data_IF_830613171531
#
_entry.id   IF_830613171531
#
_cell.length_a   1.000
_cell.length_b   1.000
_cell.length_c   1.000
_cell.angle_alpha   90.00
_cell.angle_beta   90.00
_cell.angle_gamma   90.00
#
_symmetry.space_group_name_H-M   'P 1'
#
loop_
_entity.id
_entity.type
_entity.pdbx_description
1 polymer ?
#
# COMPACT_ATOMS: atom_id res chain seq x y z
N UNK A 1 5.36 -19.28 9.45
CA UNK A 1 6.28 -17.93 8.85
C UNK A 1 7.33 -18.07 8.44
N UNK A 2 7.81 -19.00 8.97
CA UNK A 2 9.76 -19.39 8.53
C UNK A 2 9.65 -20.86 7.87
N UNK A 3 8.41 -21.67 7.21
CA UNK A 3 8.43 -22.66 6.74
C UNK A 3 8.88 -22.57 5.08
N UNK A 4 8.25 -21.19 4.08
CA UNK A 4 8.46 -21.36 3.00
C UNK A 4 9.98 -21.16 2.52
N UNK A 5 10.88 -20.04 3.73
CA UNK A 5 11.89 -20.09 3.72
C UNK A 5 12.67 -21.10 3.98
N UNK A 6 12.40 -22.21 5.00
CA UNK A 6 13.40 -23.26 5.44
C UNK A 6 13.27 -24.18 3.60
N UNK A 7 11.70 -24.42 3.12
CA UNK A 7 12.03 -25.18 2.06
C UNK A 7 12.69 -24.46 1.16
N UNK A 8 13.26 -23.08 1.11
CA UNK A 8 13.96 -22.38 -0.16
C UNK A 8 15.48 -22.72 0.50
N UNK A 9 16.04 -23.13 1.14
CA UNK A 9 17.13 -22.85 1.87
C UNK A 9 17.83 -24.27 1.72
N UNK A 10 19.11 -24.64 1.02
CA UNK A 10 20.11 -26.17 1.61
C UNK A 10 19.71 -26.62 2.63
N UNK A 11 19.53 -28.10 2.35
CA UNK A 11 20.05 -28.94 3.68
C UNK A 11 21.31 -28.42 4.20
N UNK A 12 21.10 -28.08 5.48
CA UNK A 12 21.80 -27.51 6.33
C UNK A 12 22.34 -25.86 6.67
N UNK A 13 21.86 -24.79 6.34
CA UNK A 13 21.61 -23.60 6.37
C UNK A 13 20.90 -23.45 7.43
N UNK A 14 21.32 -22.87 8.89
CA UNK A 14 20.49 -22.53 10.20
C UNK A 14 20.54 -20.62 9.82
N UNK A 15 19.77 -20.07 10.02
CA UNK A 15 19.21 -18.77 10.22
C UNK A 15 20.50 -18.42 11.47
N UNK A 16 21.14 -17.25 10.84
CA UNK A 16 21.80 -16.60 12.08
C UNK A 16 21.49 -15.16 12.10
N UNK A 17 22.02 -14.46 13.37
CA UNK A 17 21.39 -13.40 13.50
C UNK A 17 23.15 -12.66 13.43
N UNK A 18 23.21 -11.71 12.89
CA UNK A 18 24.32 -10.31 12.49
C UNK A 18 24.12 -9.50 13.67
N UNK A 19 23.01 -9.61 14.74
CA UNK A 19 22.97 -8.31 15.34
C UNK A 19 22.91 -8.77 17.11
N UNK A 20 23.34 -8.64 18.21
CA UNK A 20 23.72 -9.33 19.19
C UNK A 20 22.24 -9.29 19.98
N UNK A 21 21.04 -8.38 19.85
CA UNK A 21 19.92 -7.81 20.22
C UNK A 21 18.81 -8.34 19.32
N UNK A 22 19.39 -9.02 17.93
CA UNK A 22 18.27 -9.48 17.13
C UNK A 22 17.44 -10.96 17.76
N UNK A 23 18.14 -11.45 18.55
CA UNK A 23 17.36 -12.93 19.12
C UNK A 23 16.58 -12.00 20.37
N UNK A 24 16.59 -11.12 20.80
CA UNK A 24 15.60 -10.46 21.98
C UNK A 24 14.39 -9.65 21.38
N UNK A 25 14.70 -9.01 20.33
CA UNK A 25 13.06 -7.92 19.89
C UNK A 25 12.62 -8.72 18.88
N UNK A 26 12.96 -10.12 18.29
CA UNK A 26 12.17 -10.79 17.30
C UNK A 26 10.94 -11.12 17.84
N UNK A 27 10.67 -11.76 18.96
CA UNK A 27 9.35 -12.65 20.15
C UNK A 27 8.53 -11.24 20.06
N UNK A 28 9.36 -10.23 20.18
CA UNK A 28 8.37 -9.17 20.61
C UNK A 28 7.67 -8.00 18.98
N UNK A 29 8.47 -8.19 18.42
CA UNK A 29 7.94 -7.55 16.67
C UNK A 29 7.21 -8.83 16.53
N UNK A 30 7.44 -9.63 16.21
CA UNK A 30 6.29 -10.91 15.75
C UNK A 30 4.84 -10.53 16.97
N UNK A 31 5.36 -10.92 18.06
CA UNK A 31 3.94 -10.56 18.77
C UNK A 31 3.06 -9.22 18.48
N UNK A 32 3.56 -8.38 18.50
CA UNK A 32 3.50 -7.07 18.16
C UNK A 32 2.38 -7.04 17.19
N UNK A 33 3.10 -7.72 15.83
CA UNK A 33 2.29 -7.64 14.37
C UNK A 33 1.26 -8.74 14.58
N UNK A 34 1.42 -9.85 15.12
CA UNK A 34 0.01 -10.65 14.68
C UNK A 34 -0.81 -10.10 16.27
N UNK A 35 -0.60 -9.62 17.26
CA UNK A 35 -2.00 -8.96 18.13
C UNK A 35 -2.39 -7.71 17.35
N UNK A 36 -1.72 -6.74 16.64
CA UNK A 36 -2.31 -6.18 15.72
C UNK A 36 -3.31 -6.39 14.64
N UNK A 37 -2.48 -7.89 13.67
CA UNK A 37 -3.59 -8.89 12.45
C UNK A 37 -4.60 -9.39 13.38
N UNK A 38 -4.92 -9.96 14.23
CA UNK A 38 -6.08 -10.39 15.01
C UNK A 38 -6.79 -8.98 15.77
N UNK A 39 -6.33 -7.81 15.77
CA UNK A 39 -6.81 -6.33 16.17
C UNK A 39 -7.60 -5.81 15.10
N UNK A 40 -7.63 -6.16 14.15
CA UNK A 40 -7.08 -5.48 12.34
C UNK A 40 -9.03 -5.51 12.18
N UNK A 41 -9.84 -6.42 12.83
CA UNK A 41 -11.42 -6.32 12.16
C UNK A 41 -11.82 -5.12 12.96
N UNK A 42 -11.75 -5.20 14.79
CA UNK A 42 -11.75 -3.72 15.09
C UNK A 42 -11.13 -2.43 14.89
N UNK A 43 -10.26 -2.31 14.61
CA UNK A 43 -9.29 -1.55 14.00
C UNK A 43 -10.00 -0.76 13.10
N UNK A 44 -10.05 -1.53 11.92
CA UNK A 44 -11.25 -1.53 10.76
C UNK A 44 -12.45 -0.75 11.02
N UNK A 45 -13.14 -1.27 11.95
CA UNK A 45 -14.41 -1.00 12.45
C UNK A 45 -14.13 0.78 12.95
N UNK A 46 -13.43 0.97 14.18
CA UNK A 46 -13.23 2.21 14.57
C UNK A 46 -12.87 3.10 13.34
N UNK A 47 -11.71 2.87 12.15
CA UNK A 47 -11.50 3.91 11.45
C UNK A 47 -13.05 3.87 10.75
N UNK A 48 -13.41 3.10 9.84
CA UNK A 48 -14.75 2.91 9.26
C UNK A 48 -15.96 4.12 10.11
N UNK A 49 -15.98 3.83 11.39
CA UNK A 49 -16.90 4.41 12.57
C UNK A 49 -16.11 5.45 12.22
N UNK A 50 -15.43 5.96 12.41
CA UNK A 50 -14.89 7.16 12.38
C UNK A 50 -15.25 8.45 11.22
N UNK A 51 -14.79 7.65 9.97
CA UNK A 51 -15.64 7.99 8.56
C UNK A 51 -16.69 8.14 8.14
N UNK A 52 -17.86 7.12 8.93
CA UNK A 52 -19.05 6.32 8.69
C UNK A 52 -20.02 7.78 8.90
N UNK A 53 -20.24 8.77 10.04
CA UNK A 53 -20.80 9.95 10.24
C UNK A 53 -20.51 10.63 9.31
N UNK A 54 -19.51 10.80 8.18
CA UNK A 54 -19.80 11.50 6.51
C UNK A 54 -20.73 10.89 5.65
N UNK A 55 -20.93 9.49 6.45
CA UNK A 55 -22.07 8.89 5.55
C UNK A 55 -23.51 9.05 5.94
N UNK A 56 -24.07 10.04 5.44
CA UNK A 56 -25.69 10.22 6.08
C UNK A 56 -26.68 9.49 7.11
N UNK A 57 -27.16 9.64 7.87
CA UNK A 57 -27.86 8.51 8.82
C UNK A 57 -28.73 7.38 8.33
N UNK A 58 -29.10 7.72 7.19
CA UNK A 58 -30.12 6.46 6.23
C UNK A 58 -29.28 5.94 5.63
N UNK A 59 -27.94 5.35 5.48
CA UNK A 59 -27.40 4.57 4.81
C UNK A 59 -26.44 3.81 6.09
N UNK A 60 -26.56 3.29 6.99
CA UNK A 60 -26.04 2.64 8.02
C UNK A 60 -26.03 1.50 7.74
N UNK A 61 -26.92 0.64 7.33
CA UNK A 61 -27.26 -0.40 6.29
C UNK A 61 -26.28 -0.93 6.00
N UNK A 62 -25.39 0.18 4.44
CA UNK A 62 -24.10 -0.48 4.00
C UNK A 62 -22.91 0.16 4.88
N UNK A 63 -22.34 0.14 5.46
CA UNK A 63 -21.69 0.20 6.62
C UNK A 63 -21.13 -0.87 6.81
N UNK A 64 -22.36 -2.14 6.90
CA UNK A 64 -21.92 -3.71 7.81
C UNK A 64 -21.22 -4.31 6.52
N UNK A 65 -22.08 -4.32 5.30
CA UNK A 65 -21.02 -5.26 4.31
C UNK A 65 -20.04 -4.88 4.00
N UNK A 66 -19.33 -3.41 3.89
CA UNK A 66 -18.41 -2.82 3.75
C UNK A 66 -17.18 -3.24 4.50
N UNK A 67 -17.74 -3.26 5.73
CA UNK A 67 -16.49 -3.38 6.94
C UNK A 67 -16.67 -4.68 6.81
N UNK A 68 -17.69 -6.09 6.67
CA UNK A 68 -17.23 -7.39 6.36
C UNK A 68 -15.93 -7.59 5.49
N UNK A 69 -16.17 -6.79 4.28
CA UNK A 69 -15.68 -7.08 2.98
C UNK A 69 -14.15 -6.38 3.35
N UNK A 70 -14.21 -5.50 3.89
CA UNK A 70 -12.55 -4.68 4.21
C UNK A 70 -11.97 -5.86 4.73
N UNK A 71 -12.78 -6.81 6.08
CA UNK A 71 -12.24 -7.41 7.21
C UNK A 71 -11.46 -8.49 6.55
N UNK A 72 -12.21 -9.24 5.15
CA UNK A 72 -11.86 -10.27 4.32
C UNK A 72 -10.76 -9.69 3.65
N UNK A 73 -11.05 -8.76 3.09
CA UNK A 73 -10.25 -8.34 2.32
C UNK A 73 -8.45 -7.88 2.63
N UNK A 74 -8.59 -7.83 3.96
CA UNK A 74 -7.47 -7.23 4.44
C UNK A 74 -6.80 -8.93 4.88
N UNK A 75 -7.46 -9.53 5.36
CA UNK A 75 -6.70 -11.37 5.27
C UNK A 75 -6.76 -11.62 4.10
N UNK A 76 -7.30 -11.61 3.03
CA UNK A 76 -6.94 -11.41 1.73
C UNK A 76 -5.41 -11.39 1.45
N UNK A 77 -5.02 -9.57 1.62
CA UNK A 77 -3.97 -9.40 0.96
C UNK A 77 -3.12 -10.00 2.26
N UNK A 78 -3.35 -10.46 3.52
CA UNK A 78 -2.18 -11.03 4.05
C UNK A 78 -1.79 -12.63 3.48
N UNK A 79 -2.57 -13.10 3.32
CA UNK A 79 -2.72 -14.42 2.20
C UNK A 79 -2.08 -14.08 1.06
N UNK A 80 -2.29 -13.21 0.34
CA UNK A 80 -1.85 -12.90 -0.79
C UNK A 80 -0.39 -12.73 -0.83
N UNK A 81 0.27 -11.73 0.05
CA UNK A 81 1.60 -11.71 0.24
C UNK A 81 2.49 -12.52 0.87
N UNK A 82 1.73 -13.87 1.71
CA UNK A 82 2.31 -15.17 1.85
C UNK A 82 2.49 -16.02 1.07
N UNK A 83 1.58 -16.17 0.00
CA UNK A 83 1.24 -17.48 -1.08
C UNK A 83 1.96 -16.90 -2.08
N UNK A 84 1.86 -15.88 -2.69
CA UNK A 84 2.59 -14.88 -3.94
C UNK A 84 3.55 -14.07 -3.78
N UNK A 85 3.27 -13.32 -2.92
CA UNK A 85 4.21 -11.89 -2.79
C UNK A 85 6.18 -12.91 -3.12
N UNK A 86 6.00 -13.51 -1.38
CA UNK A 86 6.69 -14.14 -1.05
C UNK A 86 7.83 -15.02 -1.79
N UNK A 87 6.74 -16.02 -2.32
CA UNK A 87 7.82 -17.26 -3.33
C UNK A 87 8.54 -16.46 -4.23
N UNK A 88 7.46 -15.26 -5.08
CA UNK A 88 8.46 -14.98 -5.94
C UNK A 88 10.06 -13.76 -6.01
N UNK A 89 9.34 -13.31 -4.46
CA UNK A 89 10.80 -12.31 -4.33
C UNK A 89 12.15 -13.72 -3.87
N UNK A 90 11.76 -14.59 -2.96
CA UNK A 90 12.82 -15.15 -2.70
C UNK A 90 13.01 -15.70 -3.78
N UNK A 91 12.25 -16.60 -4.78
CA UNK A 91 13.06 -16.94 -5.94
C UNK A 91 14.01 -15.57 -6.91
N UNK A 92 13.39 -14.75 -6.84
CA UNK A 92 14.29 -13.78 -7.49
C UNK A 92 15.62 -13.30 -6.46
N UNK A 93 15.39 -13.66 -5.39
CA UNK A 93 16.99 -13.18 -4.14
C UNK A 93 17.46 -14.77 -5.13
N UNK A 94 17.08 -15.86 -4.55
CA UNK A 94 18.02 -16.98 -5.17
C UNK A 94 18.49 -17.41 -6.39
N UNK A 95 17.94 -17.01 -7.49
CA UNK A 95 18.31 -17.06 -8.72
C UNK A 95 19.42 -15.50 -9.36
N UNK A 96 19.43 -14.69 -8.26
CA UNK A 96 20.55 -13.53 -8.51
C UNK A 96 21.82 -13.68 -8.27
N UNK A 97 21.99 -14.98 -7.03
CA UNK A 97 23.26 -15.20 -6.42
C UNK A 97 24.17 -15.56 -7.16
N UNK A 98 25.26 -15.38 -7.63
CA UNK A 98 26.19 -16.48 -8.11
C UNK A 98 26.60 -17.58 -7.79
N UNK A 99 27.07 -18.51 -8.37
CA UNK A 99 27.60 -19.66 -7.79
C UNK A 99 28.71 -19.88 -6.80
N UNK A 100 28.58 -20.59 -6.36
CA UNK A 100 29.32 -20.31 -5.05
C UNK A 100 29.08 -19.41 -3.55
N UNK A 101 28.27 -18.49 -3.50
CA UNK A 101 27.86 -18.26 -2.76
C UNK A 101 26.81 -18.26 -2.04
N UNK A 102 26.78 -18.46 -0.49
CA UNK A 102 25.96 -18.98 0.37
C UNK A 102 25.51 -17.91 0.71
N UNK A 103 24.29 -17.62 0.06
CA UNK A 103 22.93 -16.65 0.45
C UNK A 103 22.48 -17.49 2.36
N UNK A 104 23.23 -16.56 2.67
CA UNK A 104 22.80 -16.34 4.36
C UNK A 104 21.90 -15.37 4.92
N UNK A 105 20.86 -15.66 5.65
CA UNK A 105 19.45 -14.66 5.94
C UNK A 105 19.47 -14.39 7.07
N UNK A 106 19.61 -13.28 7.63
CA UNK A 106 19.15 -12.79 9.26
C UNK A 106 18.01 -12.74 9.36
N UNK A 107 17.42 -13.44 10.91
CA UNK A 107 16.19 -13.83 11.01
C UNK A 107 15.55 -13.01 11.24
N UNK A 108 16.00 -11.47 11.77
CA UNK A 108 16.01 -10.29 12.27
C UNK A 108 15.21 -9.47 11.08
N UNK A 109 16.22 -9.23 10.52
CA UNK A 109 16.03 -8.29 8.80
C UNK A 109 14.83 -9.39 7.93
N UNK A 110 14.81 -10.67 8.09
CA UNK A 110 13.68 -11.60 7.39
C UNK A 110 12.93 -11.21 7.95
N UNK A 111 12.38 -11.31 9.27
CA UNK A 111 11.18 -11.14 10.38
C UNK A 111 10.84 -9.41 10.04
N UNK A 112 11.53 -8.76 10.22
CA UNK A 112 10.95 -6.99 9.94
C UNK A 112 10.49 -7.37 8.13
N UNK A 113 11.17 -7.63 7.27
CA UNK A 113 11.05 -7.68 5.87
C UNK A 113 9.40 -8.33 6.09
N UNK A 114 9.31 -9.74 6.28
CA UNK A 114 7.84 -10.37 6.82
C UNK A 114 6.97 -8.99 7.39
N UNK A 115 6.90 -8.64 7.88
CA UNK A 115 5.92 -8.25 8.82
C UNK A 115 6.14 -7.13 8.42
N UNK A 116 6.90 -6.42 7.43
CA UNK A 116 6.35 -4.93 7.14
C UNK A 116 5.47 -5.08 5.69
N UNK A 117 5.95 -6.30 4.99
CA UNK A 117 5.55 -7.28 3.69
C UNK A 117 3.39 -7.16 4.12
N UNK A 118 3.57 -7.72 5.21
CA UNK A 118 2.03 -8.24 5.50
C UNK A 118 1.05 -6.72 5.25
N UNK A 119 1.79 -6.02 6.83
CA UNK A 119 1.43 -4.79 6.75
C UNK A 119 1.01 -3.82 5.70
N UNK A 120 1.94 -3.60 4.54
CA UNK A 120 1.77 -3.02 3.51
C UNK A 120 0.68 -3.27 2.79
N UNK A 121 0.79 -5.09 2.52
CA UNK A 121 -0.14 -5.68 1.64
C UNK A 121 -1.66 -5.89 2.37
N UNK A 122 -1.84 -6.00 3.99
CA UNK A 122 -3.10 -5.85 3.86
C UNK A 122 -3.90 -4.43 4.03
N UNK A 123 -2.83 -3.35 4.19
CA UNK A 123 -3.46 -1.70 3.99
C UNK A 123 -3.78 -1.85 2.55
N UNK A 124 -2.69 -2.56 1.55
CA UNK A 124 -2.58 -2.19 0.22
C UNK A 124 -4.04 -2.92 -0.38
N UNK A 125 -5.13 -3.65 0.17
CA UNK A 125 -6.35 -4.77 0.20
C UNK A 125 -7.33 -3.67 0.66
N UNK A 126 -6.89 -2.99 1.35
CA UNK A 126 -8.21 -1.81 1.63
C UNK A 126 -8.36 -0.69 0.50
N UNK A 127 -7.64 -0.11 -0.13
CA UNK A 127 -7.54 0.75 -1.65
C UNK A 127 -9.14 0.56 -2.43
N UNK A 128 -9.37 -0.58 -2.68
CA UNK A 128 -10.62 -1.15 -2.88
C UNK A 128 -12.05 -0.20 -2.32
N UNK A 129 -11.83 -0.79 -0.99
CA UNK A 129 -13.05 -0.28 -0.26
C UNK A 129 -12.80 1.11 -0.32
N UNK A 130 -11.52 1.64 -0.14
CA UNK A 130 -11.84 3.10 -0.05
C UNK A 130 -12.09 3.65 -1.06
N UNK A 131 -11.96 3.14 -1.80
CA UNK A 131 -12.08 4.24 -3.26
C UNK A 131 -13.70 3.73 -3.78
N UNK A 132 -14.22 3.17 -3.12
CA UNK A 132 -15.53 2.92 -3.62
C UNK A 132 -16.37 3.48 -2.29
N UNK A 133 -15.88 3.91 -0.98
CA UNK A 133 -16.18 4.32 -0.40
C UNK A 133 -16.18 5.79 -0.86
N UNK A 134 -15.38 6.64 -0.94
CA UNK A 134 -14.63 7.82 -1.59
C UNK A 134 -15.86 8.26 -2.50
N UNK A 135 -16.03 7.24 -3.56
CA UNK A 135 -17.02 7.83 -4.68
C UNK A 135 -18.34 7.58 -4.27
N UNK A 136 -18.82 6.86 -3.29
CA UNK A 136 -20.36 7.02 -2.70
C UNK A 136 -20.16 8.01 -1.74
N UNK A 137 -19.09 8.29 -1.51
CA UNK A 137 -19.74 9.77 -0.01
C UNK A 137 -19.79 11.21 -1.15
N UNK A 138 -19.71 11.05 -2.26
CA UNK A 138 -18.99 12.23 -3.76
C UNK A 138 -17.93 12.92 -3.33
N UNK A 139 -17.08 12.54 -2.49
CA UNK A 139 -15.69 13.07 -2.27
C UNK A 139 -14.97 13.29 -3.47
N UNK A 140 -15.25 12.45 -4.49
CA UNK A 140 -14.15 11.92 -5.61
C UNK A 140 -15.61 11.17 -6.86
N UNK A 141 -15.12 11.58 -7.98
CA UNK A 141 -15.50 11.42 -8.68
C UNK A 141 -14.90 9.96 -9.74
N UNK A 142 -15.55 8.50 -10.34
CA UNK A 142 -14.43 7.73 -10.71
C UNK A 142 -13.28 8.25 -11.89
N UNK A 143 -13.94 9.27 -12.67
CA UNK A 143 -13.35 9.89 -13.72
C UNK A 143 -12.31 11.32 -13.08
N UNK A 144 -12.43 11.39 -11.67
CA UNK A 144 -10.96 12.07 -11.09
C UNK A 144 -10.13 11.37 -10.52
N UNK A 145 -10.25 10.16 -9.79
CA UNK A 145 -9.64 9.02 -9.95
C UNK A 145 -9.01 9.13 -10.85
N UNK A 146 -9.49 8.19 -11.79
CA UNK A 146 -9.17 8.18 -13.30
C UNK A 146 -7.61 8.86 -13.71
N UNK A 147 -8.42 10.28 -13.36
CA UNK A 147 -6.93 11.30 -14.09
C UNK A 147 -5.39 10.88 -13.25
N UNK A 148 -5.75 10.68 -11.90
CA UNK A 148 -4.71 10.75 -10.93
C UNK A 148 -4.00 8.95 -10.55
N UNK A 149 -4.23 8.82 -11.63
CA UNK A 149 -3.48 6.93 -11.96
C UNK A 149 -2.07 7.33 -11.59
N UNK A 150 -1.14 8.37 -12.14
CA UNK A 150 -0.19 8.73 -12.11
C UNK A 150 0.61 8.72 -10.61
N UNK A 151 -0.49 9.49 -9.62
CA UNK A 151 0.26 10.02 -8.57
C UNK A 151 0.18 8.66 -7.85
N UNK A 152 -0.81 7.75 -8.10
CA UNK A 152 -1.23 6.35 -7.43
C UNK A 152 0.20 5.54 -7.96
N UNK A 153 0.01 5.27 -8.76
CA UNK A 153 1.83 4.73 -9.15
C UNK A 153 2.67 5.02 -8.39
N UNK A 154 3.14 6.31 -8.50
CA UNK A 154 3.88 6.89 -7.68
C UNK A 154 4.16 6.76 -5.64
N UNK A 155 2.66 7.15 -5.73
CA UNK A 155 2.60 6.61 -4.24
C UNK A 155 2.92 4.76 -4.44
N UNK A 156 2.17 3.93 -4.98
CA UNK A 156 2.61 2.87 -4.83
C UNK A 156 4.59 2.17 -5.13
N UNK A 157 4.88 2.94 -5.60
CA UNK A 157 6.58 2.92 -6.02
C UNK A 157 7.35 3.36 -4.49
N UNK A 158 6.67 4.36 -4.02
CA UNK A 158 7.58 4.91 -2.57
C UNK A 158 7.08 3.82 -1.36
N UNK A 159 5.65 3.09 -1.43
CA UNK A 159 5.98 2.43 -0.59
C UNK A 159 6.78 0.80 -0.96
N UNK A 160 6.69 0.48 -1.82
CA UNK A 160 8.00 -0.43 -2.65
C UNK A 160 9.04 -0.16 -1.82
N UNK A 161 9.43 1.07 -2.09
CA UNK A 161 11.05 1.28 -1.54
C UNK A 161 11.03 1.26 -0.04
N UNK A 162 9.97 1.46 0.34
CA UNK A 162 10.03 1.51 1.74
C UNK A 162 10.04 0.27 2.77
N UNK A 163 9.22 -0.65 1.91
CA UNK A 163 9.04 -1.95 1.85
C UNK A 163 10.58 -3.21 2.01
N UNK A 164 10.47 -3.01 0.79
CA UNK A 164 11.79 -3.46 0.08
C UNK A 164 13.16 -2.92 0.47
N UNK A 165 14.29 -3.02 0.57
CA UNK A 165 15.94 -2.97 0.14
C UNK A 165 15.47 -1.64 -0.79
N UNK A 166 16.80 -1.23 -1.58
CA UNK A 166 16.69 -0.54 -2.88
C UNK A 166 16.96 -1.67 -4.02
N UNK A 167 16.06 -2.17 -4.41
CA UNK A 167 16.00 -3.14 -5.62
C UNK A 167 14.75 -2.56 -6.09
N UNK A 168 15.01 -2.60 -7.53
CA UNK A 168 13.69 -1.84 -8.56
C UNK A 168 13.23 -3.11 -8.89
N UNK A 169 13.66 -4.28 -8.93
CA UNK A 169 12.99 -5.55 -9.20
C UNK A 169 11.59 -6.05 -8.48
N UNK A 170 12.36 -6.03 -7.29
CA UNK A 170 11.86 -6.08 -5.86
C UNK A 170 10.19 -4.91 -6.00
N UNK A 171 11.01 -4.07 -5.84
CA UNK A 171 10.17 -2.51 -5.86
C UNK A 171 9.22 -2.40 -6.85
N UNK A 172 9.25 -3.26 -8.15
CA UNK A 172 8.08 -3.19 -9.73
C UNK A 172 7.58 -4.03 -8.83
N UNK A 173 7.55 -5.31 -9.07
CA UNK A 173 7.25 -6.51 -8.39
C UNK A 173 5.92 -5.90 -7.68
N UNK A 174 6.21 -5.15 -6.11
CA UNK A 174 5.41 -4.56 -5.57
C UNK A 174 4.13 -3.70 -5.86
N UNK A 175 4.88 -2.69 -7.02
CA UNK A 175 3.96 -1.90 -7.30
C UNK A 175 2.69 -2.45 -7.79
N UNK A 176 3.15 -3.74 -8.86
CA UNK A 176 2.21 -4.13 -9.65
C UNK A 176 0.98 -4.10 -9.10
N UNK A 177 0.82 -5.46 -8.13
CA UNK A 177 -0.37 -5.53 -7.70
C UNK A 177 -1.30 -4.37 -6.64
N UNK A 178 -0.44 -3.14 -6.15
CA UNK A 178 -0.85 -2.42 -5.62
C UNK A 178 -1.52 -1.44 -6.66
N UNK A 179 -0.91 -1.21 -7.77
CA UNK A 179 -1.60 -0.47 -9.15
C UNK A 179 -3.17 -1.65 -9.57
N UNK A 180 -3.28 -2.99 -9.76
CA UNK A 180 -4.16 -3.89 -9.85
C UNK A 180 -5.64 -3.46 -8.94
N UNK A 181 -5.14 -3.78 -7.61
CA UNK A 181 -5.88 -3.11 -6.65
C UNK A 181 -6.70 -1.51 -6.95
N UNK A 182 -5.69 -0.98 -7.26
CA UNK A 182 -6.62 0.29 -6.82
C UNK A 182 -7.45 0.39 -8.54
N UNK A 183 -6.83 -0.52 -9.60
CA UNK A 183 -7.86 -0.41 -10.83
C UNK A 183 -9.22 -1.38 -10.82
N UNK A 184 -9.58 -2.43 -9.94
CA UNK A 184 -10.47 -3.33 -8.78
C UNK A 184 -11.05 -2.21 -8.50
N UNK A 185 -10.74 -1.80 -7.69
CA UNK A 185 -11.66 -0.24 -6.80
C UNK A 185 -12.37 0.53 -7.49
N UNK A 186 -11.13 1.19 -8.44
CA UNK A 186 -12.07 2.19 -9.88
C UNK A 186 -13.32 1.53 -10.86
N UNK A 187 -13.50 0.15 -10.82
CA UNK A 187 -14.09 -0.65 -11.29
C UNK A 187 -14.98 -1.16 -10.79
N UNK A 188 -15.41 -1.95 -9.69
CA UNK A 188 -16.21 -1.37 -8.76
C UNK A 188 -17.05 -0.04 -8.53
N UNK A 189 -16.10 0.99 -8.03
CA UNK A 189 -16.93 2.20 -7.84
C UNK A 189 -17.79 2.66 -9.06
N UNK A 190 -17.62 2.28 -10.40
CA UNK A 190 -18.52 2.55 -11.14
C UNK A 190 -19.78 2.02 -11.34
N UNK A 191 -19.55 0.73 -11.19
CA UNK A 191 -21.26 0.53 -10.54
C UNK A 191 -21.98 1.49 -10.12
N UNK A 192 -21.33 2.06 -8.84
CA UNK A 192 -22.42 2.78 -7.88
C UNK A 192 -23.27 4.44 -8.23
N UNK A 193 -24.26 4.27 -8.38
CA UNK A 193 -24.29 5.63 -8.67
C UNK A 193 -24.16 7.01 -7.90
N UNK A 194 -23.39 7.91 -8.49
CA UNK A 194 -22.54 9.16 -8.04
C UNK A 194 -23.81 9.97 -7.47
N UNK A 195 -23.74 10.62 -5.95
CA UNK A 195 -24.89 11.38 -5.51
C UNK A 195 -25.34 12.44 -6.34
N UNK A 196 -26.27 13.11 -6.53
CA UNK A 196 -26.87 14.58 -7.46
C UNK A 196 -25.73 15.16 -7.86
N UNK A 197 -25.79 15.16 -8.91
CA UNK A 197 -24.69 16.35 -10.08
C UNK A 197 -24.57 17.72 -9.79
N UNK A 198 -25.38 17.83 -8.90
CA UNK A 198 -25.59 19.42 -8.22
C UNK A 198 -23.90 19.85 -7.19
N UNK A 199 -23.32 18.76 -6.33
CA UNK A 199 -22.55 18.79 -5.70
C UNK A 199 -21.22 18.04 -5.89
N UNK A 200 -21.54 17.23 -7.04
CA UNK A 200 -20.08 17.32 -7.93
C UNK A 200 -19.33 18.42 -8.84
N UNK A 201 -20.41 19.20 -9.18
CA UNK A 201 -19.91 20.38 -9.67
C UNK A 201 -19.25 21.41 -8.77
N UNK A 202 -19.35 21.80 -7.83
CA UNK A 202 -18.80 22.78 -6.41
C UNK A 202 -17.70 22.10 -6.23
N UNK A 203 -17.07 20.83 -6.15
CA UNK A 203 -16.16 19.98 -5.81
C UNK A 203 -15.06 19.72 -7.35
N UNK A 204 -15.79 19.99 -8.40
CA UNK A 204 -14.73 20.02 -9.76
C UNK A 204 -14.83 21.63 -9.81
N UNK A 205 -15.15 22.61 -9.28
CA UNK A 205 -14.49 23.81 -9.61
C UNK A 205 -13.54 24.38 -8.23
N UNK A 206 -13.39 23.70 -7.15
CA UNK A 206 -12.86 23.92 -6.07
C UNK A 206 -11.30 22.83 -6.84
N UNK A 207 -11.20 21.70 -6.85
CA UNK A 207 -10.57 21.30 -7.83
C UNK A 207 -9.51 21.64 -8.89
N UNK A 208 -9.90 22.45 -9.50
CA UNK A 208 -9.79 22.99 -10.59
C UNK A 208 -9.21 24.50 -10.36
N UNK A 209 -9.75 24.96 -9.30
CA UNK A 209 -8.75 26.45 -8.66
C UNK A 209 -7.67 25.88 -7.97
N UNK A 210 -7.55 24.78 -6.97
CA UNK A 210 -6.31 24.14 -6.77
C UNK A 210 -5.53 23.74 -7.57
N UNK A 211 -5.34 22.98 -8.88
CA UNK A 211 -4.77 22.63 -9.56
C UNK A 211 -4.10 23.96 -10.43
N UNK A 212 -4.70 24.99 -10.90
CA UNK A 212 -4.07 26.63 -11.11
C UNK A 212 -2.97 26.60 -10.37
N UNK A 213 -3.68 27.22 -9.06
CA UNK A 213 -2.73 27.82 -8.07
C UNK A 213 -1.57 26.79 -7.68
N UNK A 214 -1.60 25.67 -7.86
CA UNK A 214 -0.48 24.62 -7.90
C UNK A 214 0.53 24.97 -9.17
N UNK A 215 0.32 25.16 -10.36
CA UNK A 215 0.31 25.39 -11.66
C UNK A 215 1.10 26.57 -11.74
N UNK A 216 0.61 27.55 -11.02
CA UNK A 216 1.08 29.31 -11.10
C UNK A 216 2.51 28.89 -9.85
N UNK A 217 2.52 28.05 -8.62
CA UNK A 217 3.54 27.88 -7.91
C UNK A 217 4.28 27.30 -8.51
N UNK A 218 4.09 26.34 -9.30
CA UNK A 218 5.47 25.38 -10.21
C UNK A 218 6.07 26.68 -10.60
N UNK A 219 4.94 27.21 -11.69
CA UNK A 219 5.49 27.84 -12.56
C UNK A 219 6.78 29.17 -12.33
N UNK A 220 6.11 29.50 -11.00
CA UNK A 220 6.67 30.85 -10.04
C UNK A 220 8.31 30.30 -9.53
N UNK A 221 8.32 29.26 -9.23
CA UNK A 221 9.49 28.15 -8.11
C UNK A 221 10.38 28.02 -9.64
N UNK A 222 10.07 27.77 -10.91
CA UNK A 222 10.57 27.61 -12.18
C UNK A 222 11.43 28.97 -12.20
N UNK A 223 10.60 30.13 -12.15
CA UNK A 223 11.10 31.40 -13.02
C UNK A 223 12.61 32.20 -12.02
N UNK A 224 12.56 31.52 -10.32
CA UNK A 224 13.21 31.96 -9.52
C UNK A 224 14.35 30.99 -9.87
N UNK A 225 14.31 29.60 -10.01
CA UNK A 225 15.68 28.79 -10.37
C UNK A 225 16.57 29.59 -11.51
N UNK A 226 15.32 29.82 -12.74
CA UNK A 226 15.73 30.34 -14.13
C UNK A 226 16.78 31.81 -13.91
N UNK A 227 16.41 32.58 -12.66
CA UNK A 227 17.10 33.25 -12.78
C UNK A 227 18.74 33.71 -11.89
N UNK A 228 18.86 31.88 -11.32
CA UNK A 228 20.14 32.51 -10.00
C UNK A 228 21.22 30.96 -11.34
N UNK A 229 20.93 31.38 -12.64
CA UNK A 229 22.36 30.12 -13.59
C UNK A 229 23.04 31.60 -13.66
N UNK A 230 24.48 31.21 -13.28
CA UNK A 230 25.34 32.28 -13.61
C UNK A 230 25.82 32.18 -15.04
N UNK A 231 25.88 33.57 -15.37
CA UNK A 231 26.32 33.43 -17.08
C UNK A 231 28.06 32.60 -16.59
N UNK A 232 27.61 31.68 -17.97
CA UNK A 232 28.74 30.52 -18.45
C UNK A 232 30.05 31.65 -18.79
N UNK A 233 31.11 31.91 -18.60
CA UNK A 233 32.26 33.10 -18.54
C UNK A 233 33.20 32.04 -19.36
#
# INVERSE_FOLDING_TARGET
LAMPLMAALPEGNSMISTEPHGPFFVPFKFAFAFATAVAMPYLLYQLWAFVAPGLYEHEKRLTIPLLLSSSILFYLGILFAYFVVFPVIFAFFTSTAPQGVLVMTDISAYLSFVLKLFFAFGLAFEVPVATVLLVRMGITTPAKLSAKRPYIIVGAFIVGMLMTPPDIFSQTMLAIPVWVLFEAGLYFSRSIKPRSKTESEDHDEEDEVMERELEEGIAEFERLDSQDTPPRA
#
